data_IF_186967336051
#
_entry.id   IF_186967336051
#
_cell.length_a   1.000
_cell.length_b   1.000
_cell.length_c   1.000
_cell.angle_alpha   90.00
_cell.angle_beta   90.00
_cell.angle_gamma   90.00
#
_symmetry.space_group_name_H-M   'P 1'
#
loop_
_entity.id
_entity.type
_entity.pdbx_description
1 polymer ?
#
# COMPACT_ATOMS: atom_id res chain seq x y z
N UNK A 1 12.53 44.07 -26.53
CA UNK A 1 12.24 42.72 -27.06
C UNK A 1 12.02 41.91 -25.51
N UNK A 2 10.89 41.85 -24.80
CA UNK A 2 10.46 40.83 -23.83
C UNK A 2 10.76 38.93 -24.11
N UNK A 3 11.71 38.23 -23.68
CA UNK A 3 11.53 37.10 -23.89
C UNK A 3 11.91 36.51 -22.68
N UNK A 4 11.09 35.94 -21.87
CA UNK A 4 9.94 35.13 -20.94
C UNK A 4 10.55 34.18 -20.03
N UNK A 5 10.40 34.16 -18.77
CA UNK A 5 10.90 33.83 -17.51
C UNK A 5 10.68 32.38 -17.27
N UNK A 6 11.61 31.55 -17.07
CA UNK A 6 11.36 30.17 -16.76
C UNK A 6 11.60 29.83 -15.15
N UNK A 7 10.14 29.67 -14.66
CA UNK A 7 10.89 29.30 -13.17
C UNK A 7 11.25 27.67 -13.01
N UNK A 8 12.37 27.45 -12.49
CA UNK A 8 11.94 25.78 -12.48
C UNK A 8 11.54 25.76 -10.56
N UNK A 9 9.96 25.25 -10.64
CA UNK A 9 9.81 24.48 -9.60
C UNK A 9 10.46 23.68 -9.08
N UNK A 10 11.21 23.52 -8.12
CA UNK A 10 11.86 22.55 -7.12
C UNK A 10 11.39 22.13 -6.36
N UNK A 11 10.60 20.57 -6.46
CA UNK A 11 10.45 19.58 -5.88
C UNK A 11 9.94 19.98 -4.25
N UNK A 12 8.96 19.85 -3.73
CA UNK A 12 8.90 19.23 -2.30
C UNK A 12 9.63 17.70 -2.38
N UNK A 13 10.90 17.47 -1.72
CA UNK A 13 11.56 16.64 -0.84
C UNK A 13 10.13 16.67 0.65
N UNK A 14 9.79 15.09 0.98
CA UNK A 14 9.29 14.66 1.97
C UNK A 14 10.33 14.25 2.50
N UNK A 15 10.59 15.40 3.43
CA UNK A 15 11.90 14.98 4.64
C UNK A 15 12.06 12.91 5.00
N UNK A 16 13.38 12.44 4.75
CA UNK A 16 12.97 11.43 5.51
C UNK A 16 12.68 11.35 7.04
N UNK A 17 11.85 10.74 7.43
CA UNK A 17 11.09 11.05 8.75
C UNK A 17 12.77 9.76 9.10
N UNK A 18 13.16 10.40 10.23
CA UNK A 18 14.13 10.33 11.39
C UNK A 18 14.08 8.85 11.43
N UNK A 19 15.38 7.66 11.33
CA UNK A 19 15.36 6.47 11.72
C UNK A 19 14.66 5.82 13.33
N UNK A 20 13.41 5.32 13.14
CA UNK A 20 13.47 4.97 14.41
C UNK A 20 14.76 3.54 15.29
N UNK A 21 14.86 4.09 16.11
CA UNK A 21 16.11 3.22 16.24
C UNK A 21 16.10 1.91 16.48
N UNK A 22 16.97 1.33 16.25
CA UNK A 22 17.26 -0.32 16.74
C UNK A 22 17.22 -1.15 17.71
N UNK A 23 16.96 -1.62 18.51
CA UNK A 23 17.42 -2.69 19.21
C UNK A 23 16.72 -2.59 20.63
N UNK A 24 17.12 -3.69 21.52
CA UNK A 24 17.32 -5.01 21.04
C UNK A 24 16.64 -6.08 22.21
N UNK A 25 16.81 -7.97 22.54
CA UNK A 25 15.68 -8.46 22.52
C UNK A 25 15.25 -8.99 23.32
N UNK A 26 13.95 -9.90 23.16
CA UNK A 26 13.25 -11.17 24.33
C UNK A 26 13.47 -11.16 25.43
N UNK A 27 12.69 -10.67 26.44
CA UNK A 27 12.47 -11.47 27.26
C UNK A 27 11.65 -12.38 27.26
N UNK A 28 11.66 -13.57 27.33
CA UNK A 28 10.66 -14.54 27.50
C UNK A 28 10.16 -14.67 28.94
N UNK A 29 8.81 -14.72 28.97
CA UNK A 29 8.27 -15.54 30.21
C UNK A 29 7.82 -16.52 29.98
N UNK A 30 8.76 -17.45 30.36
CA UNK A 30 7.87 -19.51 30.81
C UNK A 30 7.11 -18.52 32.03
N UNK A 31 6.11 -18.95 32.39
CA UNK A 31 5.67 -19.77 32.92
C UNK A 31 4.90 -21.04 32.30
N UNK A 32 5.13 -22.46 32.97
CA UNK A 32 4.00 -23.66 32.94
C UNK A 32 3.61 -23.44 34.69
N UNK A 33 2.51 -24.37 34.86
CA UNK A 33 1.55 -24.92 34.28
C UNK A 33 0.29 -24.41 35.14
N UNK A 34 -0.61 -24.66 34.01
CA UNK A 34 -2.29 -24.66 34.17
C UNK A 34 -3.09 -25.25 33.05
N UNK A 35 -3.99 -26.21 32.41
CA UNK A 35 -4.68 -26.12 31.71
C UNK A 35 -6.02 -25.14 32.15
N UNK A 36 -6.26 -24.36 31.05
CA UNK A 36 -7.24 -23.99 30.91
C UNK A 36 -7.68 -23.30 29.32
N UNK A 37 -9.08 -23.89 28.53
CA UNK A 37 -9.08 -24.45 27.57
C UNK A 37 -8.94 -22.58 26.56
N UNK A 38 -8.47 -22.81 25.42
CA UNK A 38 -8.79 -22.15 24.24
C UNK A 38 -8.76 -20.91 23.98
N UNK A 39 -7.40 -20.16 23.38
CA UNK A 39 -7.32 -19.43 22.50
C UNK A 39 -7.00 -19.71 20.97
N UNK A 40 -8.10 -20.63 20.34
CA UNK A 40 -7.59 -21.00 19.27
C UNK A 40 -8.44 -20.30 17.97
N UNK A 41 -9.04 -19.35 18.50
CA UNK A 41 -10.13 -18.00 17.55
C UNK A 41 -9.31 -17.42 16.81
N UNK A 42 -8.98 -16.54 17.98
CA UNK A 42 -7.97 -15.30 17.26
C UNK A 42 -6.79 -15.55 16.01
N UNK A 43 -5.85 -16.50 16.29
CA UNK A 43 -5.44 -16.70 15.06
C UNK A 43 -5.88 -17.60 13.94
N UNK A 44 -6.82 -18.16 14.20
CA UNK A 44 -7.79 -18.45 12.79
C UNK A 44 -8.25 -17.38 12.44
N UNK A 45 -9.01 -16.34 13.14
CA UNK A 45 -9.78 -14.63 12.46
C UNK A 45 -8.52 -14.20 11.83
N UNK A 46 -7.35 -14.45 12.63
CA UNK A 46 -6.63 -13.05 12.15
C UNK A 46 -6.12 -13.56 10.33
N UNK A 47 -6.04 -15.10 10.41
CA UNK A 47 -5.78 -15.94 8.90
C UNK A 47 -6.96 -15.39 7.93
N UNK A 48 -7.94 -15.18 8.39
CA UNK A 48 -9.30 -14.74 7.89
C UNK A 48 -9.38 -13.34 7.20
N UNK A 49 -8.54 -12.71 8.59
CA UNK A 49 -9.10 -10.96 8.04
C UNK A 49 -7.64 -10.54 7.08
N UNK A 50 -6.89 -11.25 7.32
CA UNK A 50 -5.41 -11.05 6.71
C UNK A 50 -5.99 -11.58 5.37
N UNK A 51 -6.72 -12.58 4.74
CA UNK A 51 -6.93 -13.13 3.73
C UNK A 51 -8.46 -12.24 3.22
N UNK A 52 -8.89 -12.27 3.85
CA UNK A 52 -10.11 -10.79 3.31
C UNK A 52 -9.90 -9.48 3.38
N UNK A 53 -8.77 -9.17 3.88
CA UNK A 53 -8.08 -7.76 3.67
C UNK A 53 -7.38 -7.74 2.45
N UNK A 54 -6.86 -8.74 1.92
CA UNK A 54 -6.05 -9.23 0.26
C UNK A 54 -7.07 -8.45 -0.58
N UNK A 55 -7.97 -9.92 -0.55
CA UNK A 55 -9.18 -9.79 -1.34
C UNK A 55 -10.44 -8.42 -1.70
N UNK A 56 -10.32 -7.71 -0.78
CA UNK A 56 -11.32 -6.61 -0.57
C UNK A 56 -10.35 -5.73 -1.03
N UNK A 57 -8.94 -5.43 -0.67
CA UNK A 57 -8.07 -4.39 -1.05
C UNK A 57 -7.95 -4.51 -1.96
N UNK A 58 -7.82 -5.76 -2.71
CA UNK A 58 -7.23 -5.97 -4.03
C UNK A 58 -8.45 -5.58 -5.87
N UNK A 59 -9.67 -5.86 -4.59
CA UNK A 59 -11.13 -5.22 -5.75
C UNK A 59 -10.83 -3.80 -5.86
N UNK A 60 -10.42 -2.97 -4.60
CA UNK A 60 -10.35 -1.73 -4.53
C UNK A 60 -9.47 -1.29 -5.22
N UNK A 61 -8.00 -1.65 -5.28
CA UNK A 61 -7.48 -1.68 -6.29
C UNK A 61 -7.39 -1.24 -7.65
N UNK A 62 -8.16 -2.58 -7.86
CA UNK A 62 -9.04 -2.59 -9.28
C UNK A 62 -10.04 -1.53 -9.56
N UNK A 63 -10.49 -1.39 -8.81
CA UNK A 63 -11.76 -0.28 -8.76
C UNK A 63 -11.15 1.29 -9.02
N UNK A 64 -10.28 1.55 -8.12
CA UNK A 64 -9.37 2.71 -8.25
C UNK A 64 -8.42 2.54 -9.61
N UNK A 65 -7.92 1.67 -10.19
CA UNK A 65 -6.85 1.62 -11.09
C UNK A 65 -7.66 1.57 -12.47
N UNK A 66 -9.08 1.25 -12.48
CA UNK A 66 -10.24 0.89 -13.72
C UNK A 66 -9.81 2.58 -14.92
N UNK A 67 -9.86 3.38 -14.16
CA UNK A 67 -10.09 5.15 -15.03
C UNK A 67 -8.95 5.13 -15.50
N UNK A 68 -7.68 4.60 -14.97
CA UNK A 68 -6.53 4.59 -15.85
C UNK A 68 -6.06 4.26 -16.94
N UNK A 69 -6.97 3.02 -16.81
CA UNK A 69 -6.76 2.07 -18.01
C UNK A 69 -7.45 2.40 -19.05
N UNK A 70 -8.33 3.62 -19.20
CA UNK A 70 -9.28 4.47 -20.11
C UNK A 70 -8.22 4.91 -21.18
N UNK A 71 -8.34 5.54 -21.88
CA UNK A 71 -8.08 6.33 -22.92
C UNK A 71 -8.01 7.41 -22.84
N UNK A 72 -8.92 8.07 -22.05
CA UNK A 72 -9.38 9.36 -21.67
C UNK A 72 -8.03 9.91 -20.40
N UNK A 73 -7.67 8.59 -19.72
CA UNK A 73 -7.00 9.41 -18.91
C UNK A 73 -5.72 10.08 -18.59
N UNK A 74 -5.81 11.20 -18.65
CA UNK A 74 -4.65 12.39 -18.53
C UNK A 74 -3.43 12.06 -17.58
N UNK A 75 -3.24 11.25 -17.00
CA UNK A 75 -2.22 10.90 -15.76
C UNK A 75 -1.68 8.85 -15.64
N UNK A 76 -0.75 8.74 -15.48
CA UNK A 76 -0.73 7.40 -15.09
C UNK A 76 -1.85 6.45 -16.07
N UNK A 77 -1.60 6.95 -17.44
CA UNK A 77 -2.51 5.77 -18.39
C UNK A 77 -1.68 4.32 -18.59
N UNK A 78 -2.54 3.44 -18.33
CA UNK A 78 -1.76 1.98 -18.26
C UNK A 78 -2.22 1.47 -19.51
N UNK A 79 -1.09 1.04 -20.13
CA UNK A 79 -0.72 0.95 -21.52
C UNK A 79 -1.30 -0.74 -21.78
N UNK A 80 -0.77 -1.39 -20.85
CA UNK A 80 -0.88 -3.13 -20.56
C UNK A 80 -1.46 -3.47 -19.54
N UNK A 81 -2.08 -4.65 -20.14
CA UNK A 81 -3.06 -5.15 -19.09
C UNK A 81 -2.23 -6.10 -17.97
N UNK A 82 -0.94 -6.41 -18.23
CA UNK A 82 -0.13 -7.28 -17.24
C UNK A 82 0.27 -6.11 -16.38
N UNK A 83 0.93 -4.78 -16.67
CA UNK A 83 1.15 -3.91 -15.80
C UNK A 83 -0.35 -3.63 -14.89
N UNK A 84 -0.87 -3.67 -15.30
CA UNK A 84 -2.49 -3.36 -14.86
C UNK A 84 -2.60 -4.40 -13.81
N UNK A 85 -2.39 -5.62 -13.60
CA UNK A 85 -2.86 -6.42 -13.22
C UNK A 85 -1.86 -6.66 -12.13
N UNK A 86 -0.13 -6.24 -12.59
CA UNK A 86 1.11 -6.10 -11.45
C UNK A 86 0.95 -5.11 -10.51
N UNK A 87 0.10 -3.83 -10.86
CA UNK A 87 0.09 -2.90 -10.39
C UNK A 87 -0.86 -3.15 -8.90
N UNK A 88 -2.11 -3.64 -9.78
CA UNK A 88 -3.16 -4.48 -8.36
C UNK A 88 -2.29 -5.19 -7.38
N UNK A 89 -1.79 -5.97 -7.97
CA UNK A 89 -1.33 -7.00 -6.94
C UNK A 89 -0.02 -6.56 -5.68
N UNK A 90 1.00 -5.56 -6.89
CA UNK A 90 2.33 -4.89 -5.87
C UNK A 90 0.97 -3.58 -4.97
N UNK A 91 0.11 -2.71 -5.02
CA UNK A 91 -0.39 -1.83 -4.13
C UNK A 91 -1.04 -2.45 -3.03
N UNK A 92 -1.83 -3.81 -3.39
CA UNK A 92 -2.21 -4.31 -2.52
C UNK A 92 -1.39 -4.90 -1.21
N UNK A 93 -0.36 -5.57 -1.84
CA UNK A 93 0.76 -5.61 -1.11
C UNK A 93 1.36 -4.82 -0.15
N UNK A 94 1.57 -3.46 -0.92
CA UNK A 94 1.85 -2.26 -0.32
C UNK A 94 1.25 -1.54 0.68
N UNK A 95 0.34 -1.27 0.35
CA UNK A 95 -0.97 -1.29 1.59
C UNK A 95 -1.32 -2.15 2.53
N UNK A 96 -0.70 -3.47 2.20
CA UNK A 96 -0.99 -4.08 3.69
C UNK A 96 0.14 -4.72 4.10
N UNK A 97 1.68 -3.87 3.56
CA UNK A 97 2.66 -3.96 4.83
C UNK A 97 2.71 -2.70 5.03
N UNK A 98 2.28 -1.66 4.54
CA UNK A 98 1.62 -0.02 5.70
C UNK A 98 0.84 -0.41 6.93
N UNK A 99 -0.12 -1.03 6.39
CA UNK A 99 -0.98 -1.34 7.71
C UNK A 99 -0.29 -2.26 8.87
N UNK A 100 0.43 -3.07 7.95
CA UNK A 100 0.90 -4.12 8.98
C UNK A 100 2.21 -3.25 10.25
N UNK A 101 2.85 -2.62 9.58
CA UNK A 101 3.55 -1.91 10.17
C UNK A 101 3.33 -0.69 11.21
N UNK A 102 1.49 -0.46 10.79
CA UNK A 102 1.14 0.55 11.74
C UNK A 102 -0.37 0.22 13.24
N UNK A 103 -0.89 -1.09 11.98
CA UNK A 103 -1.25 -1.95 12.81
C UNK A 103 -0.75 -2.50 14.33
N UNK A 104 -1.13 -2.29 15.54
CA UNK A 104 -0.29 -3.21 16.29
C UNK A 104 -0.85 -5.14 16.60
N UNK A 105 -2.06 -4.95 16.16
CA UNK A 105 -2.84 -6.08 16.01
C UNK A 105 -3.32 -6.36 14.52
N UNK A 106 -3.72 -8.04 14.38
CA UNK A 106 -4.26 -8.35 13.24
C UNK A 106 -5.35 -8.44 13.09
N UNK A 107 -6.04 -8.13 13.91
CA UNK A 107 -7.48 -7.50 14.23
C UNK A 107 -8.45 -6.49 13.79
N UNK A 108 -7.05 -5.62 13.72
CA UNK A 108 -7.37 -4.52 13.29
C UNK A 108 -7.63 -4.41 12.08
N UNK A 109 -6.70 -5.36 11.25
CA UNK A 109 -6.63 -5.15 9.68
C UNK A 109 -8.12 -5.21 9.08
N UNK A 110 -8.43 -4.65 8.40
CA UNK A 110 -9.55 -4.22 8.10
C UNK A 110 -9.79 -3.16 7.33
N UNK A 111 -10.57 -3.75 6.04
CA UNK A 111 -10.85 -2.03 4.98
C UNK A 111 -11.69 -1.46 5.39
N UNK A 112 -11.66 -0.54 6.20
CA UNK A 112 -12.50 0.62 6.74
C UNK A 112 -12.25 1.64 5.42
N UNK A 113 -13.08 2.51 5.92
CA UNK A 113 -13.48 3.65 4.73
C UNK A 113 -12.00 4.74 4.61
N UNK A 114 -11.66 4.84 5.78
CA UNK A 114 -10.62 5.32 6.06
C UNK A 114 -9.39 4.83 5.28
N UNK A 115 -8.81 3.67 5.24
CA UNK A 115 -8.13 2.59 4.45
C UNK A 115 -7.96 2.80 2.79
N UNK A 116 -9.29 2.54 2.95
CA UNK A 116 -10.03 3.09 0.89
C UNK A 116 -9.60 4.19 0.44
N UNK A 117 -9.57 5.72 1.69
CA UNK A 117 -9.95 6.63 1.47
C UNK A 117 -8.19 6.99 1.32
N UNK A 118 -7.51 6.44 2.17
CA UNK A 118 -5.98 6.35 1.79
C UNK A 118 -5.38 5.59 0.67
N UNK A 119 -5.84 5.02 0.61
CA UNK A 119 -5.47 3.80 -0.96
C UNK A 119 -5.90 5.07 -2.14
N UNK A 120 -7.16 5.69 -2.18
CA UNK A 120 -7.35 6.26 -3.35
C UNK A 120 -6.52 7.60 -3.61
N UNK A 121 -6.23 7.85 -2.40
CA UNK A 121 -5.55 9.29 -2.60
C UNK A 121 -3.48 9.04 -2.45
N UNK A 122 -3.27 7.96 -2.16
CA UNK A 122 -2.05 6.70 -2.37
C UNK A 122 -1.79 6.81 -3.82
N UNK A 123 -2.67 5.80 -4.49
CA UNK A 123 -2.64 5.64 -5.72
C UNK A 123 -2.70 6.92 -6.34
N UNK A 124 -3.34 7.69 -6.42
CA UNK A 124 -3.41 9.45 -7.55
C UNK A 124 -2.29 10.01 -7.42
N UNK A 125 -1.47 9.71 -5.98
CA UNK A 125 -0.10 10.30 -6.08
C UNK A 125 1.00 9.27 -6.69
N UNK A 126 0.78 8.37 -6.29
CA UNK A 126 1.67 7.63 -7.11
C UNK A 126 1.51 7.35 -8.46
N UNK A 127 0.41 7.25 -9.25
CA UNK A 127 0.39 7.63 -10.42
C UNK A 127 0.77 9.57 -11.01
N UNK A 128 0.56 9.94 -10.40
CA UNK A 128 0.68 11.35 -10.31
C UNK A 128 3.01 11.10 -10.71
N UNK A 129 3.31 10.23 -10.39
CA UNK A 129 4.87 10.64 -10.31
C UNK A 129 5.67 9.59 -11.42
N UNK A 130 4.51 9.16 -12.00
CA UNK A 130 4.65 8.45 -13.38
C UNK A 130 4.81 9.54 -14.32
N UNK A 131 3.92 10.41 -14.01
CA UNK A 131 3.54 11.00 -15.12
C UNK A 131 2.40 11.09 -16.21
N UNK A 132 2.53 10.94 -17.38
CA UNK A 132 1.47 10.45 -18.34
C UNK A 132 1.06 9.15 -18.84
N UNK A 133 2.15 8.47 -18.75
CA UNK A 133 2.12 7.10 -18.76
C UNK A 133 2.77 6.09 -17.85
N UNK A 134 2.33 5.31 -17.76
CA UNK A 134 3.00 4.27 -16.38
C UNK A 134 3.68 3.63 -17.24
N UNK A 135 5.16 3.81 -17.22
CA UNK A 135 6.05 2.62 -17.60
C UNK A 135 6.73 1.88 -16.31
N UNK A 136 6.39 0.26 -16.36
CA UNK A 136 7.23 -0.72 -15.21
C UNK A 136 8.72 -0.23 -15.11
N UNK A 137 9.36 0.37 -14.15
CA UNK A 137 11.16 0.37 -14.13
C UNK A 137 11.44 -0.92 -13.85
N UNK A 138 12.59 -0.93 -14.61
CA UNK A 138 13.52 -2.29 -15.26
C UNK A 138 13.75 -2.80 -14.14
N UNK A 139 13.69 -2.66 -12.80
CA UNK A 139 14.02 -2.75 -11.29
C UNK A 139 13.03 -3.77 -10.99
N UNK A 140 11.79 -3.67 -10.98
CA UNK A 140 10.68 -4.88 -10.70
C UNK A 140 9.86 -5.37 -11.75
N UNK A 141 10.88 -5.79 -12.35
CA UNK A 141 10.46 -6.79 -13.32
C UNK A 141 10.89 -8.46 -12.82
N UNK A 142 10.34 -9.14 -11.67
CA UNK A 142 10.09 -10.47 -11.18
C UNK A 142 9.52 -10.52 -10.58
#
# INVERSE_FOLDING_TARGET
MSIPIPSPVILPSPSPVPAVPAEPPAPAPAPPPAPSPAPVDAAEVARKLKEQFRSCMARVMVGLLSPYRRTDASTGKITCTADFKHLARKLTHFVMLKELKHCRAVEELVVTDSVKSKAKTFIKKYMKKFGPVYTRPADEAD
#
